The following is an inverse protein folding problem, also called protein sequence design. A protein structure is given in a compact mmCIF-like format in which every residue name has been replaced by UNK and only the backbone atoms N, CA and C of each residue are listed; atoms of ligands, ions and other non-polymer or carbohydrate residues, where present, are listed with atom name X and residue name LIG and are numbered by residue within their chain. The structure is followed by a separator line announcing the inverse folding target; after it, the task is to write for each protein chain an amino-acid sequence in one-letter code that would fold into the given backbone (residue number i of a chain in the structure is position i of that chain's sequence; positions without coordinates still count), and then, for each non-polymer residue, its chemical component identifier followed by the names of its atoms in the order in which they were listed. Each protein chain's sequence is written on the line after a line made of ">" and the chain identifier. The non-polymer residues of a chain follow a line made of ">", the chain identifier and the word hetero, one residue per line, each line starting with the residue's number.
data_IF_566517913551
#
_entry.id   IF_566517913551
#
_cell.length_a   1.000
_cell.length_b   1.000
_cell.length_c   1.000
_cell.angle_alpha   90.00
_cell.angle_beta   90.00
_cell.angle_gamma   90.00
#
_symmetry.space_group_name_H-M   'P 1'
#
loop_
_entity.id
_entity.type
_entity.pdbx_description
1 polymer ?
#
# COMPACT_ATOMS: atom_id res chain seq x y z
N UNK A 1 0.99 0.26 7.66
CA UNK A 1 -0.31 0.17 7.00
C UNK A 1 0.01 -0.25 5.47
N UNK A 2 -0.84 -1.92 5.46
CA UNK A 2 -0.82 -2.53 4.13
C UNK A 2 -2.22 -2.05 3.30
N UNK A 3 -2.30 -0.62 2.93
CA UNK A 3 -3.68 -0.18 2.36
C UNK A 3 -3.24 -0.48 0.50
N UNK A 4 -3.57 -1.67 0.48
CA UNK A 4 -4.00 -2.10 -1.11
C UNK A 4 -5.63 -1.47 -1.07
N UNK A 5 -6.10 -0.73 -1.37
CA UNK A 5 -7.06 -0.30 -1.73
C UNK A 5 -7.87 -1.05 -2.76
N UNK A 6 -9.40 -1.54 -2.06
CA UNK A 6 -9.92 -2.33 -3.21
C UNK A 6 -10.34 -1.97 -4.51
N UNK A 7 -10.19 -2.51 -5.42
CA UNK A 7 -10.76 -2.23 -7.12
C UNK A 7 -12.39 -2.34 -6.83
N UNK A 8 -12.77 -1.14 -7.41
CA UNK A 8 -14.21 -0.74 -7.44
C UNK A 8 -14.97 -2.17 -8.00
N UNK A 9 -16.29 -2.89 -8.14
CA UNK A 9 -16.59 -3.95 -7.76
C UNK A 9 -17.14 -3.77 -9.09
N UNK A 10 -17.06 -4.94 -9.88
CA UNK A 10 -17.08 -5.44 -11.40
C UNK A 10 -18.57 -5.76 -11.48
N UNK A 11 -19.27 -4.96 -11.13
CA UNK A 11 -21.25 -5.39 -11.02
C UNK A 11 -21.43 -4.62 -11.93
N UNK A 12 -22.29 -4.87 -12.99
CA UNK A 12 -23.30 -4.12 -14.09
C UNK A 12 -24.04 -3.04 -13.16
N UNK A 13 -23.81 -1.72 -14.10
CA UNK A 13 -24.75 -0.47 -13.59
C UNK A 13 -26.03 -0.60 -13.69
N UNK A 14 -26.73 -0.57 -13.65
CA UNK A 14 -28.17 -0.63 -13.74
C UNK A 14 -29.04 0.89 -13.47
N UNK A 15 -29.55 1.18 -14.72
CA UNK A 15 -30.09 2.57 -14.90
C UNK A 15 -32.17 2.77 -15.12
N UNK A 16 -32.26 3.38 -14.14
CA UNK A 16 -33.98 3.84 -14.60
C UNK A 16 -34.20 3.75 -15.98
N UNK A 17 -34.97 3.23 -16.99
CA UNK A 17 -35.24 3.16 -18.02
C UNK A 17 -36.57 4.41 -17.90
N UNK A 18 -36.48 5.18 -18.47
CA UNK A 18 -37.73 6.27 -18.67
C UNK A 18 -38.50 6.41 -19.93
N UNK A 19 -39.92 6.56 -20.05
CA UNK A 19 -40.63 6.34 -20.89
C UNK A 19 -41.77 7.32 -20.97
N UNK A 20 -42.42 7.54 -21.70
CA UNK A 20 -44.02 8.65 -21.72
C UNK A 20 -44.75 7.74 -20.88
N UNK A 21 -45.54 8.09 -20.03
CA UNK A 21 -46.58 7.85 -18.84
C UNK A 21 -46.18 7.27 -17.91
N UNK A 22 -44.05 6.89 -17.87
CA UNK A 22 -44.24 6.52 -16.59
C UNK A 22 -44.19 7.27 -15.28
N UNK A 23 -45.40 6.81 -14.31
CA UNK A 23 -45.53 7.39 -12.98
C UNK A 23 -43.96 7.40 -12.14
N UNK A 24 -43.97 8.65 -11.42
CA UNK A 24 -42.79 8.35 -11.25
C UNK A 24 -43.40 8.35 -9.48
N UNK A 25 -42.36 7.70 -8.60
CA UNK A 25 -42.29 7.51 -7.35
C UNK A 25 -41.28 7.55 -6.65
N UNK A 26 -41.21 7.45 -5.18
CA UNK A 26 -40.20 7.23 -3.94
C UNK A 26 -39.13 6.17 -4.76
N UNK A 27 -39.35 5.37 -5.10
CA UNK A 27 -38.41 3.75 -5.34
C UNK A 27 -38.31 4.51 -7.03
N UNK A 28 -38.44 5.13 -7.63
CA UNK A 28 -38.18 4.97 -8.97
C UNK A 28 -36.91 6.04 -8.75
N UNK A 29 -37.07 7.25 -8.14
CA UNK A 29 -36.39 8.50 -7.68
C UNK A 29 -35.33 7.86 -7.15
N UNK A 30 -35.24 6.96 -6.02
CA UNK A 30 -34.06 6.56 -5.38
C UNK A 30 -33.32 5.67 -6.37
N UNK A 31 -34.07 4.75 -7.07
CA UNK A 31 -32.87 4.21 -8.47
C UNK A 31 -32.17 5.22 -9.04
N UNK A 32 -32.98 5.99 -9.40
CA UNK A 32 -32.05 7.14 -10.44
C UNK A 32 -31.23 8.06 -9.97
N UNK A 33 -31.23 8.63 -8.66
CA UNK A 33 -30.12 8.96 -7.55
C UNK A 33 -28.81 7.94 -7.32
N UNK A 34 -29.31 6.53 -6.87
CA UNK A 34 -28.27 5.42 -6.37
C UNK A 34 -27.39 5.48 -7.61
N UNK A 35 -27.92 5.04 -9.18
CA UNK A 35 -27.42 5.32 -10.19
C UNK A 35 -25.99 5.91 -10.05
N UNK A 36 -26.51 7.36 -9.95
CA UNK A 36 -25.32 8.51 -10.00
C UNK A 36 -24.38 8.42 -8.84
N UNK A 37 -25.07 7.98 -7.92
CA UNK A 37 -23.97 7.59 -6.60
C UNK A 37 -23.42 6.86 -6.85
N UNK A 38 -23.21 5.23 -7.76
CA UNK A 38 -22.32 4.25 -7.74
C UNK A 38 -21.39 4.73 -8.79
N UNK A 39 -22.20 5.32 -9.50
CA UNK A 39 -21.21 5.72 -11.20
C UNK A 39 -20.19 6.43 -10.16
N UNK A 40 -20.37 7.68 -9.40
CA UNK A 40 -19.40 8.58 -8.80
C UNK A 40 -18.69 8.05 -8.05
N UNK A 41 -18.93 6.78 -6.98
CA UNK A 41 -17.87 6.24 -6.11
C UNK A 41 -17.22 5.36 -7.20
N UNK A 42 -18.07 4.20 -8.15
CA UNK A 42 -16.79 4.06 -8.88
C UNK A 42 -15.57 4.52 -9.49
N UNK A 43 -16.11 6.11 -9.72
CA UNK A 43 -15.14 7.12 -10.60
C UNK A 43 -13.76 7.37 -9.76
N UNK A 44 -14.72 7.67 -8.38
CA UNK A 44 -13.64 7.99 -7.32
C UNK A 44 -12.41 6.94 -6.58
N UNK A 45 -13.32 5.41 -6.99
CA UNK A 45 -12.73 4.32 -6.41
C UNK A 45 -11.12 4.15 -7.28
N UNK A 46 -12.07 4.30 -8.43
CA UNK A 46 -11.14 3.80 -9.51
C UNK A 46 -9.42 4.70 -9.67
N UNK A 47 -9.78 6.07 -9.06
CA UNK A 47 -8.84 7.02 -9.28
C UNK A 47 -7.86 7.66 -8.33
N UNK A 48 -8.66 7.73 -6.64
CA UNK A 48 -8.33 8.20 -5.78
C UNK A 48 -7.83 7.14 -4.89
N UNK A 49 -7.35 7.85 -3.73
CA UNK A 49 -7.05 7.19 -2.46
C UNK A 49 -8.56 8.07 -1.45
N UNK A 50 -8.67 6.91 -0.22
CA UNK A 50 -9.18 8.39 0.68
C UNK A 50 -8.43 9.18 1.42
N UNK A 51 -9.47 10.03 2.28
CA UNK A 51 -8.57 11.16 3.03
C UNK A 51 -9.16 12.42 3.18
N UNK A 52 -7.79 13.36 3.28
CA UNK A 52 -8.50 14.86 4.03
C UNK A 52 -8.54 15.85 2.47
N UNK A 53 -9.35 16.54 2.28
CA UNK A 53 -9.01 17.15 0.87
C UNK A 53 -8.72 18.18 1.78
N UNK A 54 -9.02 18.96 2.10
CA UNK A 54 -8.91 20.41 3.04
C UNK A 54 -9.58 20.33 4.82
N UNK A 55 -9.07 21.19 5.56
CA UNK A 55 -9.21 21.55 6.50
C UNK A 55 -9.25 20.23 7.40
N UNK A 56 -10.10 20.30 8.42
CA UNK A 56 -10.51 18.87 9.84
C UNK A 56 -8.86 19.30 10.30
N UNK A 57 -8.38 20.41 10.90
CA UNK A 57 -7.47 20.61 11.69
C UNK A 57 -8.40 20.19 13.00
N UNK A 58 -7.04 19.75 13.94
CA UNK A 58 -7.48 19.11 15.39
C UNK A 58 -6.63 20.30 16.08
N UNK A 59 -7.53 21.11 17.20
CA UNK A 59 -6.97 21.92 18.43
C UNK A 59 -7.11 21.76 19.64
N UNK A 60 -6.53 21.97 20.49
CA UNK A 60 -6.45 21.82 22.09
C UNK A 60 -7.40 23.08 22.22
N UNK A 61 -8.57 22.89 22.55
CA UNK A 61 -8.99 23.78 23.60
C UNK A 61 -9.40 23.77 24.98
N UNK A 62 -10.07 24.77 25.73
CA UNK A 62 -10.47 24.65 27.33
C UNK A 62 -11.86 24.08 27.21
N UNK A 63 -12.27 23.40 28.53
CA UNK A 63 -13.59 22.75 28.62
C UNK A 63 -14.75 23.76 28.67
N UNK A 64 -15.81 23.24 27.66
CA UNK A 64 -16.62 24.51 27.36
C UNK A 64 -17.28 24.93 28.58
N UNK A 65 -17.68 26.33 28.82
CA UNK A 65 -17.90 26.83 30.23
C UNK A 65 -19.27 25.79 30.13
N UNK A 66 -20.01 25.28 29.64
CA UNK A 66 -21.40 24.78 29.83
C UNK A 66 -21.32 23.26 30.73
N UNK A 67 -20.32 22.34 30.57
CA UNK A 67 -19.72 21.11 31.24
C UNK A 67 -19.41 21.04 32.41
N UNK A 68 -19.80 20.04 33.24
CA UNK A 68 -19.00 20.45 34.53
C UNK A 68 -17.95 20.26 35.11
N UNK A 69 -17.74 20.45 36.04
CA UNK A 69 -16.54 20.64 36.54
C UNK A 69 -15.66 19.38 36.69
N UNK A 70 -16.25 18.02 36.78
CA UNK A 70 -15.27 16.72 36.72
C UNK A 70 -14.77 16.42 35.17
N UNK A 71 -15.67 17.04 34.06
CA UNK A 71 -15.07 17.23 32.66
C UNK A 71 -13.92 18.38 32.74
N UNK A 72 -14.01 19.14 33.22
CA UNK A 72 -12.75 19.98 32.77
C UNK A 72 -11.37 19.53 32.86
N UNK A 73 -11.21 18.56 32.16
CA UNK A 73 -9.81 17.63 32.51
C UNK A 73 -8.79 17.52 31.59
N UNK A 74 -8.72 18.74 30.83
CA UNK A 74 -7.58 19.41 29.85
C UNK A 74 -7.61 17.95 28.47
N UNK A 75 -8.85 17.56 28.20
CA UNK A 75 -8.73 16.35 27.46
C UNK A 75 -9.88 17.44 26.13
N UNK A 76 -10.21 18.14 26.28
CA UNK A 76 -10.87 19.05 24.99
C UNK A 76 -10.20 19.31 24.00
N UNK A 77 -10.83 18.76 22.40
CA UNK A 77 -9.96 19.24 21.61
C UNK A 77 -11.77 19.82 20.38
N UNK A 78 -10.92 20.74 19.57
CA UNK A 78 -12.03 21.07 18.44
C UNK A 78 -11.27 20.45 17.05
N UNK A 79 -12.34 19.85 16.50
CA UNK A 79 -12.28 19.75 15.18
C UNK A 79 -12.30 20.93 14.05
N UNK A 80 -11.67 21.19 13.63
CA UNK A 80 -12.02 22.29 12.38
C UNK A 80 -12.82 22.01 11.43
N UNK A 81 -13.29 22.90 10.60
CA UNK A 81 -14.01 22.96 9.48
C UNK A 81 -13.18 22.38 8.66
N UNK A 82 -13.87 21.14 7.75
CA UNK A 82 -12.61 20.94 6.52
C UNK A 82 -13.88 19.61 5.74
N UNK A 83 -13.60 19.17 4.49
CA UNK A 83 -13.49 18.14 4.25
C UNK A 83 -12.81 16.56 4.01
N UNK A 84 -13.66 14.98 4.03
CA UNK A 84 -12.56 14.50 3.42
C UNK A 84 -13.56 13.49 2.87
N UNK A 85 -12.53 12.36 2.58
CA UNK A 85 -13.68 11.44 1.47
C UNK A 85 -13.23 10.31 1.84
N UNK A 86 -14.13 8.76 2.44
CA UNK A 86 -14.05 7.54 2.34
C UNK A 86 -13.16 7.22 1.58
N UNK A 87 -13.21 5.45 1.75
CA UNK A 87 -12.42 4.81 0.47
C UNK A 87 -14.00 4.35 -0.22
N UNK A 88 -15.26 4.62 0.28
CA UNK A 88 -16.28 3.81 -0.64
C UNK A 88 -16.73 5.13 -1.59
N UNK A 89 -15.56 6.42 -0.93
CA UNK A 89 -16.17 7.74 -2.17
C UNK A 89 -17.34 8.35 -1.43
N UNK A 90 -17.96 8.22 -0.21
CA UNK A 90 -18.51 9.19 0.49
C UNK A 90 -18.04 10.56 0.41
N UNK A 91 -18.31 11.65 0.50
CA UNK A 91 -18.03 13.21 1.25
C UNK A 91 -18.29 12.88 2.65
N UNK A 92 -17.40 13.58 3.46
CA UNK A 92 -17.01 13.61 4.80
C UNK A 92 -17.23 15.13 4.83
N UNK A 93 -18.15 16.31 5.26
CA UNK A 93 -18.44 17.55 5.09
C UNK A 93 -18.36 18.13 7.17
N UNK A 94 -17.38 18.49 7.21
CA UNK A 94 -17.58 19.57 8.87
C UNK A 94 -17.62 21.08 8.07
N UNK A 95 -18.97 21.54 8.29
CA UNK A 95 -19.02 23.07 8.05
C UNK A 95 -19.00 24.00 9.11
N UNK A 96 -19.03 23.19 10.47
CA UNK A 96 -18.37 24.48 11.39
C UNK A 96 -17.33 23.62 12.65
N UNK A 97 -16.39 24.56 13.35
CA UNK A 97 -15.96 23.64 14.16
C UNK A 97 -16.76 22.41 15.45
N UNK A 98 -16.29 21.10 15.76
CA UNK A 98 -16.60 20.49 16.52
C UNK A 98 -16.05 20.70 17.38
N UNK A 99 -16.81 20.61 18.57
CA UNK A 99 -15.89 19.94 19.72
C UNK A 99 -16.29 18.52 20.47
N UNK A 100 -14.84 18.06 21.14
CA UNK A 100 -14.75 16.66 21.12
C UNK A 100 -14.05 16.32 22.48
N UNK A 101 -14.38 15.51 23.45
CA UNK A 101 -13.51 15.38 24.65
C UNK A 101 -13.27 14.08 24.42
N UNK A 102 -11.84 13.52 24.27
CA UNK A 102 -11.52 12.48 24.36
C UNK A 102 -11.71 11.60 26.01
N UNK A 103 -12.31 10.72 25.48
CA UNK A 103 -12.74 9.82 26.97
C UNK A 103 -12.29 8.67 27.23
N UNK A 104 -11.21 8.15 26.38
CA UNK A 104 -10.44 6.99 26.53
C UNK A 104 -9.81 7.15 27.73
N UNK A 105 -10.10 6.13 28.89
CA UNK A 105 -8.68 6.33 30.13
C UNK A 105 -7.95 5.00 30.16
N UNK A 106 -6.40 5.30 30.37
CA UNK A 106 -5.40 4.12 30.21
C UNK A 106 -5.94 3.39 32.06
N UNK A 107 -6.27 1.99 31.81
CA UNK A 107 -6.84 1.32 32.93
C UNK A 107 -5.41 0.00 33.02
N UNK A 108 -4.79 0.13 32.13
CA UNK A 108 -3.73 -0.68 31.97
C UNK A 108 -2.63 -0.66 32.47
N UNK A 109 -1.23 -0.71 32.90
CA UNK A 109 -0.17 -0.50 32.70
C UNK A 109 0.48 -0.28 31.19
N UNK A 110 -0.25 -0.64 30.45
CA UNK A 110 0.49 -0.06 28.91
C UNK A 110 0.38 1.03 28.73
N UNK A 111 0.88 2.31 27.75
CA UNK A 111 0.78 2.82 26.74
C UNK A 111 -0.58 2.57 26.00
N UNK A 112 -1.56 3.41 25.55
CA UNK A 112 -2.40 3.14 24.78
C UNK A 112 -2.48 4.15 23.34
N UNK A 113 -2.28 3.59 22.11
CA UNK A 113 -2.66 4.57 21.01
C UNK A 113 -4.09 5.01 20.90
N UNK A 114 -4.36 5.96 20.68
CA UNK A 114 -6.28 6.71 20.49
C UNK A 114 -5.96 7.07 19.24
N UNK A 115 -6.54 7.01 18.42
CA UNK A 115 -7.12 7.14 17.06
C UNK A 115 -8.23 8.38 17.10
N UNK A 116 -8.19 9.52 16.59
CA UNK A 116 -9.82 10.14 16.65
C UNK A 116 -9.57 9.86 14.87
N UNK A 117 -10.90 9.72 14.07
CA UNK A 117 -11.31 9.53 13.22
C UNK A 117 -12.69 10.04 12.94
N UNK A 118 -12.98 10.47 11.22
CA UNK A 118 -14.30 10.58 11.14
C UNK A 118 -15.01 10.00 10.10
N UNK A 119 -15.82 9.53 10.34
CA UNK A 119 -16.37 8.79 9.04
C UNK A 119 -17.96 9.31 8.48
N UNK A 120 -18.21 9.12 7.35
CA UNK A 120 -19.46 9.40 6.69
C UNK A 120 -20.96 8.33 7.55
N UNK A 121 -21.78 9.39 7.91
CA UNK A 121 -23.85 8.63 8.00
C UNK A 121 -25.02 8.94 6.92
N UNK A 122 -25.11 8.40 6.35
CA UNK A 122 -26.21 8.09 5.52
C UNK A 122 -27.33 8.45 6.77
N UNK A 123 -28.08 9.57 5.94
CA UNK A 123 -29.16 9.71 6.81
C UNK A 123 -30.43 9.13 7.19
N UNK A 124 -30.63 8.38 6.08
CA UNK A 124 -32.03 7.28 5.86
C UNK A 124 -31.43 6.75 6.89
N UNK A 125 -30.74 5.95 6.95
CA UNK A 125 -29.95 4.95 8.30
C UNK A 125 -30.22 5.81 10.24
N UNK A 126 -30.32 7.34 10.21
CA UNK A 126 -30.87 8.00 11.10
C UNK A 126 -32.47 7.91 11.43
N UNK A 127 -32.39 7.17 12.18
CA UNK A 127 -34.17 7.28 12.90
C UNK A 127 -34.71 8.62 13.18
N UNK A 128 -34.66 9.32 12.41
CA UNK A 128 -34.94 10.98 12.48
C UNK A 128 -36.62 11.15 12.23
N UNK A 129 -37.47 12.10 12.98
CA UNK A 129 -38.72 12.28 12.61
C UNK A 129 -39.11 12.59 11.45
N UNK A 130 -40.30 12.19 10.93
CA UNK A 130 -41.00 11.82 9.95
C UNK A 130 -41.04 12.96 9.01
N UNK A 131 -40.69 14.14 9.32
CA UNK A 131 -40.90 15.91 9.06
C UNK A 131 -39.88 16.51 8.50
N UNK A 132 -39.01 16.06 7.79
CA UNK A 132 -37.78 16.61 7.04
C UNK A 132 -38.21 16.95 6.16
N UNK A 133 -38.44 17.61 4.72
CA UNK A 133 -38.59 17.05 3.81
C UNK A 133 -37.01 17.49 2.75
N UNK A 134 -36.08 17.43 3.37
CA UNK A 134 -34.62 18.23 3.21
C UNK A 134 -33.37 16.93 4.34
N UNK A 135 -33.05 15.59 3.72
CA UNK A 135 -32.14 15.44 4.51
C UNK A 135 -30.91 16.04 4.50
N UNK A 136 -29.43 16.20 5.37
CA UNK A 136 -28.78 16.69 5.39
C UNK A 136 -27.82 15.33 5.45
N UNK A 137 -26.93 15.23 4.94
CA UNK A 137 -25.65 14.04 5.41
C UNK A 137 -24.69 14.52 5.92
N UNK A 138 -24.61 13.54 7.15
CA UNK A 138 -24.07 13.95 8.38
C UNK A 138 -22.61 13.21 8.74
N UNK A 139 -22.05 12.99 9.76
CA UNK A 139 -20.92 12.42 9.93
C UNK A 139 -20.73 11.83 11.09
N UNK A 140 -19.92 11.43 11.66
CA UNK A 140 -19.64 10.93 12.65
C UNK A 140 -18.22 10.97 13.64
N UNK A 141 -17.99 11.71 14.50
CA UNK A 141 -16.65 11.46 14.96
C UNK A 141 -16.11 10.49 16.26
N UNK A 142 -15.41 9.84 16.40
CA UNK A 142 -15.12 8.67 17.18
C UNK A 142 -13.65 8.35 17.54
N UNK A 143 -13.49 7.77 19.02
CA UNK A 143 -12.16 7.78 19.23
C UNK A 143 -12.11 6.19 19.09
N UNK A 144 -11.10 5.60 18.96
CA UNK A 144 -10.84 3.82 18.44
C UNK A 144 -9.39 3.85 19.22
N UNK A 145 -9.08 2.49 19.83
CA UNK A 145 -7.50 1.81 19.58
C UNK A 145 -7.19 1.11 19.03
N UNK A 146 -8.05 0.72 17.88
CA UNK A 146 -7.46 -0.04 16.58
C UNK A 146 -7.27 1.15 15.41
N UNK A 147 -5.98 1.05 14.26
CA UNK A 147 -5.84 1.73 13.07
C UNK A 147 -7.75 2.23 12.44
N UNK A 148 -8.01 3.25 11.51
CA UNK A 148 -9.05 3.77 11.09
C UNK A 148 -9.22 2.29 10.28
N UNK A 149 -10.40 2.16 10.09
CA UNK A 149 -11.44 1.36 8.46
C UNK A 149 -11.55 2.02 7.83
N UNK A 150 -11.88 1.29 6.62
CA UNK A 150 -11.93 1.82 5.52
C UNK A 150 -13.23 3.09 5.21
N UNK A 151 -14.13 3.17 5.96
CA UNK A 151 -15.14 3.77 5.93
C UNK A 151 -14.59 5.11 6.45
N UNK A 152 -13.59 5.29 7.18
CA UNK A 152 -12.83 5.91 8.61
C UNK A 152 -11.39 7.31 8.03
N UNK A 153 -12.13 7.99 8.28
CA UNK A 153 -10.52 8.73 8.09
C UNK A 153 -9.79 9.39 9.46
N UNK A 154 -8.77 9.06 9.65
CA UNK A 154 -7.99 9.70 10.83
C UNK A 154 -7.86 10.75 10.92
N UNK A 155 -8.06 11.63 11.73
CA UNK A 155 -8.06 13.00 12.41
C UNK A 155 -6.51 13.42 13.15
N UNK A 156 -6.28 12.32 13.98
CA UNK A 156 -4.74 12.46 14.90
C UNK A 156 -4.98 11.33 15.40
N UNK A 157 -4.12 10.77 16.00
CA UNK A 157 -3.70 10.22 17.10
C UNK A 157 -2.81 10.91 18.24
N UNK A 158 -3.29 9.65 19.48
CA UNK A 158 -2.43 10.17 21.17
C UNK A 158 -1.99 9.36 21.44
N UNK A 159 -0.34 9.07 22.03
CA UNK A 159 -0.38 8.19 23.11
C UNK A 159 -0.56 8.59 24.09
N UNK A 160 -1.53 7.93 25.13
CA UNK A 160 -2.10 7.81 26.26
C UNK A 160 -0.82 6.97 27.08
N UNK A 161 -0.26 7.49 28.07
CA UNK A 161 0.46 6.80 28.96
C UNK A 161 -0.50 6.25 29.93
N UNK A 162 0.26 4.96 30.83
CA UNK A 162 -0.80 5.04 32.14
C UNK A 162 -1.31 5.89 33.37
N UNK A 163 -2.32 6.24 33.71
CA UNK A 163 -2.20 7.58 34.95
C UNK A 163 -3.39 8.47 34.34
N UNK A 164 -2.74 9.66 34.93
CA UNK A 164 -3.75 10.97 34.87
C UNK A 164 -3.75 11.88 33.27
N UNK A 165 -4.46 11.69 32.10
CA UNK A 165 -4.47 11.99 30.95
C UNK A 165 -4.51 13.59 31.16
N UNK A 166 -3.54 14.48 30.80
CA UNK A 166 -3.82 15.70 30.12
C UNK A 166 -3.16 15.91 28.78
N UNK A 167 -3.68 16.48 28.04
CA UNK A 167 -3.32 16.62 26.68
C UNK A 167 -2.78 17.69 26.64
N UNK A 168 -1.91 18.39 25.70
CA UNK A 168 -0.80 19.02 25.24
C UNK A 168 -0.46 19.37 23.48
N UNK A 169 0.26 20.88 23.20
CA UNK A 169 0.66 20.98 22.11
C UNK A 169 1.75 20.33 21.66
N UNK A 170 2.31 19.04 20.92
CA UNK A 170 3.67 19.12 20.72
C UNK A 170 4.77 20.15 20.78
N UNK A 171 6.06 19.84 21.51
CA UNK A 171 6.44 20.71 20.89
C UNK A 171 6.92 20.49 20.08
N UNK A 172 7.96 19.13 19.33
CA UNK A 172 8.15 19.40 17.84
C UNK A 172 7.00 18.53 17.28
N UNK A 173 6.72 19.55 15.84
CA UNK A 173 5.11 18.69 15.57
C UNK A 173 5.57 17.07 15.08
N UNK A 174 6.70 17.04 14.41
CA UNK A 174 7.75 15.84 13.86
C UNK A 174 7.91 14.99 14.72
N UNK A 175 8.36 15.08 16.07
CA UNK A 175 8.50 14.04 16.97
C UNK A 175 7.23 14.69 18.33
N UNK A 176 5.66 13.99 18.38
CA UNK A 176 4.79 13.98 19.36
C UNK A 176 4.73 13.05 20.42
N UNK A 177 5.47 13.72 21.43
CA UNK A 177 5.71 12.72 22.76
C UNK A 177 4.32 12.39 23.03
N UNK A 178 3.91 11.66 24.13
CA UNK A 178 2.71 11.05 25.02
C UNK A 178 1.91 11.88 25.77
N UNK A 179 0.46 11.67 25.53
CA UNK A 179 -0.61 12.87 25.23
C UNK A 179 -0.15 13.99 24.81
N UNK A 180 0.36 14.27 23.35
CA UNK A 180 0.64 14.88 22.62
C UNK A 180 -0.15 14.64 21.46
N UNK A 181 -0.97 15.64 20.43
CA UNK A 181 -1.41 15.23 19.15
C UNK A 181 -0.80 15.25 18.26
N UNK A 182 -1.01 13.68 17.29
CA UNK A 182 -0.41 13.45 16.61
C UNK A 182 -0.87 13.68 15.09
N UNK A 183 -0.26 14.41 14.62
CA UNK A 183 -1.27 14.98 12.99
C UNK A 183 -0.59 14.17 11.98
N UNK A 184 0.77 13.75 11.94
CA UNK A 184 1.58 13.42 11.06
C UNK A 184 1.01 12.01 10.32
N UNK A 185 0.16 11.53 10.95
CA UNK A 185 -0.37 10.54 9.71
C UNK A 185 -1.24 10.77 9.39
N UNK A 186 -1.96 11.66 8.85
CA UNK A 186 -3.36 12.34 8.66
C UNK A 186 -2.84 12.12 7.37
N UNK A 187 -4.04 11.17 6.63
CA UNK A 187 -3.64 11.71 4.96
C UNK A 187 -4.38 12.26 3.87
N UNK A 188 -3.68 13.29 3.01
CA UNK A 188 -4.64 13.68 1.94
C UNK A 188 -4.70 12.56 1.05
N UNK A 189 -5.90 13.03 0.34
CA UNK A 189 -6.23 12.55 -0.59
C UNK A 189 -5.25 12.92 -1.78
N UNK A 190 -4.99 11.81 -2.43
CA UNK A 190 -4.17 11.58 -3.84
C UNK A 190 -4.38 10.71 -4.95
N UNK A 191 -4.19 10.73 -6.13
CA UNK A 191 -4.24 9.80 -7.07
C UNK A 191 -3.76 8.43 -6.70
N UNK A 192 -4.83 7.23 -6.75
CA UNK A 192 -4.64 6.02 -6.28
C UNK A 192 -3.47 5.72 -7.30
N UNK A 193 -2.19 4.92 -7.05
CA UNK A 193 -1.60 4.11 -7.78
C UNK A 193 -2.09 3.18 -8.38
N UNK A 194 -1.36 3.18 -9.72
CA UNK A 194 -1.46 2.00 -10.85
C UNK A 194 -1.27 0.58 -9.96
N UNK A 195 0.27 0.46 -9.75
CA UNK A 195 0.50 -0.62 -8.66
C UNK A 195 0.98 -0.46 -7.47
N UNK A 196 0.81 -1.66 -6.70
CA UNK A 196 1.48 -1.88 -5.26
C UNK A 196 2.73 -2.96 -5.52
N UNK A 197 3.69 -2.89 -5.73
CA UNK A 197 4.80 -3.94 -5.77
C UNK A 197 5.08 -4.07 -3.68
N UNK A 198 4.90 -5.87 -3.66
CA UNK A 198 5.40 -6.43 -2.57
C UNK A 198 6.53 -6.69 -2.55
N UNK A 199 7.45 -6.40 -1.58
CA UNK A 199 8.51 -7.04 -1.03
C UNK A 199 9.26 -7.60 -0.01
N UNK A 200 10.11 -8.41 -0.09
CA UNK A 200 10.09 -9.42 0.72
C UNK A 200 11.64 -9.05 0.83
N UNK A 201 12.64 -9.25 1.98
CA UNK A 201 14.23 -9.52 2.27
C UNK A 201 14.17 -11.28 2.63
N UNK A 202 15.56 -11.89 2.04
CA UNK A 202 15.69 -13.06 2.67
C UNK A 202 15.91 -13.09 4.34
N UNK A 203 15.78 -13.73 4.88
CA UNK A 203 15.78 -13.61 6.70
C UNK A 203 17.32 -14.25 6.53
N UNK A 204 17.38 -15.33 5.90
CA UNK A 204 19.07 -16.16 6.17
C UNK A 204 19.78 -15.78 5.62
N UNK A 205 20.21 -14.57 4.67
CA UNK A 205 20.99 -13.95 3.89
C UNK A 205 21.61 -13.02 5.42
N UNK A 206 23.11 -13.07 5.29
CA UNK A 206 23.70 -12.43 6.00
C UNK A 206 23.40 -10.87 5.69
N UNK A 207 22.19 -10.28 5.42
CA UNK A 207 21.55 -9.04 5.46
C UNK A 207 22.22 -7.80 6.74
N UNK A 208 23.06 -7.17 6.49
CA UNK A 208 23.30 -6.05 7.40
C UNK A 208 21.87 -5.68 7.68
N UNK A 209 21.20 -4.77 8.90
CA UNK A 209 20.39 -4.30 9.47
C UNK A 209 20.73 -3.09 8.81
N UNK A 210 21.53 -2.34 7.97
CA UNK A 210 21.69 -1.21 7.51
C UNK A 210 21.15 -1.56 6.10
N UNK A 211 21.29 -3.06 4.99
CA UNK A 211 20.47 -3.24 4.30
C UNK A 211 19.17 -2.98 4.03
N UNK A 212 18.43 -3.96 5.48
CA UNK A 212 17.54 -3.58 5.55
C UNK A 212 16.79 -2.18 5.51
N UNK A 213 17.09 -1.76 6.49
CA UNK A 213 17.62 -0.01 6.47
C UNK A 213 17.32 1.01 5.29
N UNK A 214 18.22 0.60 4.41
CA UNK A 214 18.11 1.18 3.02
C UNK A 214 17.01 0.95 2.29
N UNK A 215 16.61 -0.28 2.55
CA UNK A 215 15.52 -1.02 1.87
C UNK A 215 14.19 -0.07 1.86
N UNK A 216 13.64 0.18 3.53
CA UNK A 216 12.66 0.77 3.92
C UNK A 216 13.23 2.31 3.23
N UNK A 217 13.91 2.85 3.04
CA UNK A 217 13.70 4.50 2.48
C UNK A 217 14.09 4.25 1.28
N UNK A 218 14.63 2.92 0.43
CA UNK A 218 13.65 3.19 -1.73
C UNK A 218 12.25 3.08 -1.16
N UNK A 219 11.85 2.42 -0.42
CA UNK A 219 10.52 1.97 -0.37
C UNK A 219 9.91 3.10 -0.20
N UNK A 220 10.34 4.38 0.67
CA UNK A 220 9.21 5.38 1.36
C UNK A 220 9.54 6.12 0.06
N UNK A 221 10.73 6.39 -1.02
CA UNK A 221 10.70 7.69 -1.60
C UNK A 221 10.20 6.92 -3.06
N UNK A 222 9.38 6.16 -3.27
CA UNK A 222 8.25 5.71 -4.52
C UNK A 222 7.69 6.82 -4.65
N UNK A 223 6.89 6.51 -3.36
CA UNK A 223 5.53 7.63 -4.10
C UNK A 223 5.72 9.15 -4.21
N UNK A 224 7.48 9.77 -3.81
CA UNK A 224 7.47 10.98 -3.85
C UNK A 224 8.61 11.20 -5.38
N UNK A 225 9.27 9.87 -5.55
CA UNK A 225 9.82 9.68 -7.44
C UNK A 225 8.82 9.19 -8.29
N UNK A 226 8.10 8.36 -7.85
CA UNK A 226 6.90 8.06 -9.07
C UNK A 226 5.81 7.03 -8.54
N UNK A 227 4.68 8.60 -8.47
CA UNK A 227 3.51 8.48 -7.83
C UNK A 227 2.62 7.25 -8.46
N UNK A 228 2.88 6.93 -9.58
CA UNK A 228 1.71 5.73 -10.25
C UNK A 228 2.53 4.60 -9.36
N UNK A 229 3.38 3.97 -8.68
CA UNK A 229 3.79 3.06 -7.63
C UNK A 229 3.28 3.21 -6.74
N UNK A 230 3.05 2.24 -5.63
CA UNK A 230 3.09 1.96 -4.07
C UNK A 230 3.75 0.83 -4.07
N UNK A 231 4.89 1.25 -2.96
CA UNK A 231 6.02 0.16 -2.38
C UNK A 231 5.94 -0.11 -1.27
N UNK A 232 5.66 -1.02 -0.76
CA UNK A 232 5.28 -1.90 0.69
C UNK A 232 6.29 -3.42 1.02
N UNK A 233 6.90 -3.09 2.38
CA UNK A 233 7.48 -4.34 2.70
C UNK A 233 6.70 -5.16 3.17
N UNK A 234 6.93 -6.01 3.17
CA UNK A 234 6.30 -7.55 3.78
C UNK A 234 7.40 -8.16 4.85
N UNK A 235 6.83 -8.77 5.60
CA UNK A 235 7.37 -9.75 6.91
C UNK A 235 9.02 -10.39 5.99
N UNK A 236 10.31 -10.06 6.30
CA UNK A 236 11.42 -11.24 5.85
C UNK A 236 10.77 -12.75 5.95
N UNK A 237 11.06 -13.30 4.53
CA UNK A 237 10.79 -14.76 3.86
C UNK A 237 12.42 -15.45 4.86
N UNK A 238 11.62 -16.65 5.04
CA UNK A 238 12.82 -17.88 5.54
C UNK A 238 12.53 -18.80 4.44
N UNK A 239 13.78 -18.83 3.26
CA UNK A 239 13.47 -20.12 2.44
C UNK A 239 13.45 -21.35 2.89
N UNK A 240 13.45 -21.26 4.72
CA UNK A 240 13.74 -23.13 4.84
C UNK A 240 12.47 -23.48 5.23
N UNK A 241 11.43 -22.57 5.39
CA UNK A 241 9.96 -23.13 5.79
C UNK A 241 9.63 -23.82 4.82
N UNK A 242 8.76 -24.88 5.38
CA UNK A 242 7.89 -25.83 4.67
C UNK A 242 6.66 -25.37 3.82
N UNK A 243 6.58 -24.04 4.30
CA UNK A 243 5.41 -23.08 3.66
C UNK A 243 5.90 -22.05 2.84
N UNK A 244 6.69 -22.35 2.37
CA UNK A 244 7.58 -21.10 1.65
C UNK A 244 6.82 -20.49 0.02
N UNK A 245 5.48 -21.39 -0.36
CA UNK A 245 5.26 -21.33 -1.50
C UNK A 245 3.94 -20.29 -1.26
N UNK A 246 3.34 -20.41 0.05
CA UNK A 246 2.32 -19.33 0.44
C UNK A 246 3.05 -18.10 0.60
N UNK A 247 4.04 -17.68 1.43
CA UNK A 247 4.84 -16.70 2.03
C UNK A 247 5.41 -15.65 0.70
N UNK A 248 5.86 -16.86 -0.94
CA UNK A 248 6.79 -16.31 -1.78
C UNK A 248 5.36 -15.75 -2.36
N UNK A 249 4.29 -16.74 -2.46
CA UNK A 249 3.49 -15.74 -3.46
C UNK A 249 2.84 -14.57 -3.06
N UNK A 250 3.06 -14.20 -1.77
CA UNK A 250 2.18 -12.62 -1.79
C UNK A 250 3.49 -11.39 -2.27
N UNK A 251 4.60 -11.96 -2.22
CA UNK A 251 5.63 -11.01 -2.88
C UNK A 251 6.00 -10.93 -4.46
N UNK A 252 6.30 -9.99 -4.64
CA UNK A 252 6.67 -9.17 -6.22
C UNK A 252 8.06 -9.40 -6.61
N UNK A 253 8.96 -8.65 -5.33
CA UNK A 253 9.95 -8.71 -5.55
C UNK A 253 10.84 -9.40 -4.07
N UNK A 254 11.73 -10.35 -3.76
CA UNK A 254 12.79 -11.02 -2.85
C UNK A 254 13.88 -10.48 -3.36
N UNK A 255 14.29 -9.85 -1.99
CA UNK A 255 15.46 -8.91 -2.00
C UNK A 255 16.62 -10.05 -1.20
N UNK A 256 17.45 -10.10 -1.86
CA UNK A 256 18.98 -10.76 -1.26
C UNK A 256 19.94 -9.72 -1.03
N UNK A 257 20.33 -8.94 0.00
CA UNK A 257 21.93 -8.44 0.12
C UNK A 257 22.83 -9.68 0.51
N UNK A 258 23.69 -9.72 -0.10
CA UNK A 258 24.81 -11.44 0.39
C UNK A 258 26.09 -11.24 -0.16
N UNK A 259 27.47 -10.67 0.45
CA UNK A 259 28.88 -11.09 0.17
C UNK A 259 29.65 -12.34 0.14
N UNK A 260 28.85 -13.40 0.58
CA UNK A 260 29.11 -14.92 0.66
C UNK A 260 28.39 -15.65 -0.50
N UNK A 261 29.10 -16.91 -0.98
CA UNK A 261 28.25 -17.79 -1.93
C UNK A 261 26.87 -18.11 -1.59
N UNK A 262 26.31 -18.15 -2.65
CA UNK A 262 24.20 -18.19 -2.55
C UNK A 262 24.16 -19.90 -2.08
N UNK A 263 23.61 -20.50 -1.63
CA UNK A 263 23.72 -21.52 -1.83
C UNK A 263 21.90 -22.36 -1.37
N UNK A 264 21.67 -23.44 -2.52
CA UNK A 264 20.11 -23.68 -1.86
C UNK A 264 20.08 -25.14 -1.80
N UNK A 265 19.49 -25.77 -0.77
CA UNK A 265 18.73 -26.93 -0.58
C UNK A 265 18.04 -27.14 -1.84
N UNK A 266 17.21 -28.56 -2.21
CA UNK A 266 16.35 -29.03 -2.62
C UNK A 266 14.86 -28.18 -3.00
N UNK A 267 14.41 -28.60 -1.74
CA UNK A 267 13.33 -27.73 -1.46
C UNK A 267 13.29 -26.55 -1.75
N UNK A 268 14.25 -25.56 -1.29
CA UNK A 268 14.18 -24.30 -1.68
C UNK A 268 14.38 -24.10 -3.23
N UNK A 269 15.58 -24.38 -3.92
CA UNK A 269 15.30 -24.25 -5.04
C UNK A 269 14.05 -24.53 -5.94
N UNK A 270 13.15 -25.59 -5.85
CA UNK A 270 12.23 -25.74 -5.97
C UNK A 270 10.97 -24.54 -5.97
N UNK A 271 11.04 -24.66 -4.86
CA UNK A 271 10.19 -23.37 -4.22
C UNK A 271 10.59 -22.11 -5.15
N UNK A 272 11.68 -21.67 -5.08
CA UNK A 272 12.60 -20.43 -5.88
C UNK A 272 11.94 -20.82 -7.10
N UNK A 273 12.31 -21.61 -7.92
CA UNK A 273 12.01 -21.93 -9.34
C UNK A 273 10.50 -21.69 -9.51
N UNK A 274 9.38 -22.15 -8.89
CA UNK A 274 8.05 -21.84 -9.29
C UNK A 274 7.58 -20.30 -8.71
N UNK A 275 8.58 -20.12 -7.89
CA UNK A 275 8.43 -18.39 -7.65
C UNK A 275 8.71 -17.77 -8.82
N UNK A 276 9.89 -17.57 -9.62
CA UNK A 276 10.22 -17.19 -10.62
C UNK A 276 9.35 -17.49 -12.06
N UNK A 277 8.70 -18.75 -12.06
CA UNK A 277 7.89 -19.25 -13.35
C UNK A 277 6.61 -18.72 -13.02
N UNK A 278 6.27 -18.15 -11.77
CA UNK A 278 5.06 -17.40 -11.66
C UNK A 278 5.32 -15.89 -11.57
N UNK A 279 6.03 -15.22 -12.05
CA UNK A 279 6.29 -13.99 -12.67
C UNK A 279 7.42 -13.12 -11.46
N UNK A 280 7.46 -14.13 -10.13
CA UNK A 280 8.57 -13.39 -9.16
C UNK A 280 9.43 -13.16 -9.79
N UNK A 281 10.52 -12.34 -8.81
CA UNK A 281 11.76 -11.44 -9.06
C UNK A 281 12.90 -11.86 -8.01
N UNK A 282 13.68 -12.71 -7.82
CA UNK A 282 15.24 -12.66 -7.24
C UNK A 282 16.21 -10.86 -7.61
N UNK A 283 16.03 -10.29 -6.51
CA UNK A 283 16.98 -9.02 -6.72
C UNK A 283 18.33 -9.81 -5.75
N UNK A 284 19.46 -9.64 -6.52
CA UNK A 284 20.87 -9.88 -5.42
C UNK A 284 21.36 -8.63 -5.74
N UNK A 285 22.34 -8.23 -4.59
CA UNK A 285 22.47 -7.29 -4.31
C UNK A 285 23.97 -7.45 -3.73
N UNK A 286 25.36 -7.30 -4.28
CA UNK A 286 26.62 -7.64 -3.97
C UNK A 286 27.23 -6.68 -4.34
N UNK A 287 28.70 -7.16 -3.79
CA UNK A 287 30.05 -6.41 -4.06
C UNK A 287 31.16 -6.33 -5.20
N UNK A 288 31.82 -5.40 -5.87
CA UNK A 288 32.30 -5.73 -6.75
C UNK A 288 33.88 -6.73 -6.46
N UNK A 289 33.71 -7.24 -4.81
CA UNK A 289 34.89 -8.26 -4.60
C UNK A 289 34.29 -9.73 -4.54
N UNK A 290 32.84 -9.44 -4.65
CA UNK A 290 32.06 -10.97 -4.83
C UNK A 290 31.97 -12.39 -5.58
N UNK A 291 33.12 -12.43 -5.89
CA UNK A 291 33.63 -13.36 -7.11
C UNK A 291 32.83 -15.09 -6.48
N UNK A 292 32.91 -15.02 -5.68
CA UNK A 292 32.24 -16.46 -5.17
C UNK A 292 30.41 -15.93 -4.70
N UNK A 293 29.75 -15.17 -4.73
CA UNK A 293 28.24 -14.67 -5.10
C UNK A 293 28.23 -14.38 -6.53
N UNK A 294 28.48 -14.40 -7.27
CA UNK A 294 28.87 -13.73 -8.48
C UNK A 294 28.39 -15.18 -9.44
N UNK A 295 29.45 -15.99 -8.83
CA UNK A 295 29.75 -17.35 -9.58
C UNK A 295 29.03 -18.15 -8.88
N UNK A 296 28.28 -18.07 -7.82
CA UNK A 296 27.06 -18.98 -7.33
C UNK A 296 25.62 -19.04 -8.03
N UNK A 297 25.20 -17.24 -7.92
CA UNK A 297 24.38 -17.03 -8.60
C UNK A 297 24.01 -17.29 -10.32
N UNK A 298 25.34 -17.07 -11.15
CA UNK A 298 25.18 -17.35 -12.52
C UNK A 298 25.21 -19.38 -12.20
N UNK A 299 25.88 -19.74 -11.63
CA UNK A 299 24.93 -21.07 -11.56
C UNK A 299 24.05 -21.69 -11.18
N UNK A 300 23.13 -20.92 -9.98
CA UNK A 300 21.70 -20.95 -9.98
C UNK A 300 20.97 -20.62 -11.03
N UNK A 301 21.18 -19.48 -11.84
CA UNK A 301 20.57 -19.31 -12.59
C UNK A 301 20.86 -20.13 -14.16
N UNK A 302 22.02 -20.84 -14.73
CA UNK A 302 22.02 -21.88 -15.46
C UNK A 302 21.39 -23.30 -14.77
N UNK A 303 21.47 -23.86 -13.30
CA UNK A 303 20.55 -24.75 -13.41
C UNK A 303 18.84 -24.76 -13.60
N UNK A 304 18.28 -23.04 -13.28
CA UNK A 304 17.01 -22.89 -14.17
C UNK A 304 16.95 -22.38 -15.35
N UNK A 305 17.76 -22.89 -15.83
CA UNK A 305 17.73 -22.50 -17.49
C UNK A 305 17.56 -21.14 -17.53
N UNK A 306 18.00 -20.46 -17.37
CA UNK A 306 17.45 -18.94 -17.53
C UNK A 306 19.25 -18.31 -17.85
N UNK A 307 20.29 -18.49 -18.59
CA UNK A 307 21.29 -18.15 -18.08
C UNK A 307 20.91 -16.35 -18.03
N UNK A 308 21.71 -15.73 -17.07
CA UNK A 308 21.78 -14.33 -16.62
C UNK A 308 22.80 -13.45 -17.79
N UNK A 309 22.32 -12.70 -18.59
CA UNK A 309 23.18 -11.64 -19.29
C UNK A 309 23.72 -10.30 -19.23
N UNK A 310 24.57 -9.57 -19.15
CA UNK A 310 24.69 -8.24 -19.09
C UNK A 310 23.86 -7.55 -19.57
N UNK A 311 22.90 -6.38 -18.97
CA UNK A 311 22.03 -5.80 -19.96
C UNK A 311 22.43 -4.58 -20.68
N UNK A 312 23.70 -4.68 -20.78
CA UNK A 312 24.12 -4.08 -22.41
C UNK A 312 24.00 -4.74 -23.71
N UNK A 313 23.66 -5.98 -23.48
CA UNK A 313 23.46 -7.48 -24.29
C UNK A 313 22.11 -7.44 -24.40
N UNK A 314 21.32 -6.75 -23.60
CA UNK A 314 19.91 -6.71 -23.52
C UNK A 314 18.92 -6.03 -25.23
N UNK A 315 18.09 -5.90 -25.21
CA UNK A 315 17.35 -5.01 -26.28
C UNK A 315 17.38 -3.80 -25.51
N UNK A 316 17.78 -2.39 -26.21
CA UNK A 316 17.90 -1.43 -25.86
C UNK A 316 16.91 -0.71 -24.98
N UNK A 317 15.27 -1.14 -24.83
CA UNK A 317 14.14 -0.70 -24.69
C UNK A 317 14.09 -1.99 -23.69
N UNK A 318 14.93 -2.78 -22.77
CA UNK A 318 14.44 -3.35 -21.94
C UNK A 318 13.90 -2.37 -20.64
N UNK A 319 12.49 -3.26 -19.91
CA UNK A 319 12.29 -1.95 -18.63
C UNK A 319 12.85 -1.91 -17.86
N UNK A 320 14.05 -3.05 -17.72
CA UNK A 320 15.01 -2.46 -16.37
C UNK A 320 15.57 -1.14 -16.84
N UNK A 321 15.90 -0.60 -17.92
CA UNK A 321 16.34 0.58 -18.51
C UNK A 321 16.01 1.75 -18.81
N UNK A 322 14.59 1.30 -19.11
CA UNK A 322 13.81 2.40 -19.86
C UNK A 322 12.60 2.93 -18.60
N UNK A 323 12.08 1.75 -17.96
CA UNK A 323 10.48 2.56 -17.07
C UNK A 323 11.04 2.22 -15.66
N UNK A 324 10.34 3.20 -14.61
CA UNK A 324 10.29 4.26 -15.33
C UNK A 324 11.18 5.62 -15.46
N UNK A 325 12.11 5.56 -15.12
CA UNK A 325 13.20 6.20 -15.39
C UNK A 325 14.04 5.53 -16.28
N UNK A 326 14.79 6.52 -17.61
CA UNK A 326 15.67 5.90 -18.70
C UNK A 326 16.70 6.37 -18.63
N UNK A 327 17.77 4.68 -18.51
CA UNK A 327 19.59 5.25 -18.21
C UNK A 327 19.82 5.19 -19.23
N UNK A 328 20.63 6.27 -19.67
CA UNK A 328 22.13 6.04 -20.79
C UNK A 328 22.95 5.46 -20.18
N UNK A 329 23.30 5.68 -18.84
CA UNK A 329 24.28 4.76 -17.93
C UNK A 329 23.53 4.26 -16.45
N UNK A 330 24.27 3.07 -16.15
CA UNK A 330 24.01 3.09 -14.99
C UNK A 330 24.39 3.72 -13.76
N UNK A 331 23.68 4.04 -12.78
CA UNK A 331 24.21 4.64 -11.41
C UNK A 331 25.93 4.16 -11.02
N UNK A 332 27.01 4.82 -10.57
CA UNK A 332 27.63 4.81 -9.71
C UNK A 332 28.13 5.10 -8.41
N UNK A 333 28.00 4.08 -7.19
CA UNK A 333 27.94 4.13 -6.47
C UNK A 333 29.71 4.35 -5.55
N UNK A 334 30.34 4.98 -4.74
CA UNK A 334 31.62 4.96 -4.24
C UNK A 334 32.24 5.14 -5.08
N UNK A 335 31.98 5.57 -6.61
CA UNK A 335 32.80 5.81 -7.68
C UNK A 335 33.20 4.89 -8.31
N UNK A 336 32.38 3.67 -7.85
CA UNK A 336 32.43 2.27 -8.84
C UNK A 336 31.03 2.54 -9.59
N UNK A 337 31.45 1.66 -11.01
CA UNK A 337 30.20 1.35 -11.68
C UNK A 337 29.34 0.46 -10.92
N UNK A 338 27.78 0.79 -11.20
CA UNK A 338 27.29 -0.27 -10.86
C UNK A 338 27.01 -1.26 -12.25
N UNK A 339 27.32 -2.75 -11.96
CA UNK A 339 26.98 -3.48 -13.04
C UNK A 339 25.51 -4.66 -12.74
N UNK A 340 24.50 -3.86 -13.93
CA UNK A 340 23.24 -4.72 -14.07
C UNK A 340 23.46 -5.98 -14.57
N UNK A 341 22.89 -7.28 -14.41
CA UNK A 341 22.48 -8.30 -15.19
C UNK A 341 21.42 -9.40 -15.12
N UNK A 342 20.61 -9.66 -15.99
CA UNK A 342 19.56 -10.21 -15.82
C UNK A 342 19.17 -11.78 -16.37
N UNK A 343 18.14 -12.57 -16.18
CA UNK A 343 18.01 -13.47 -16.45
C UNK A 343 16.53 -14.45 -15.94
N UNK A 344 15.85 -14.71 -16.28
CA UNK A 344 14.90 -15.42 -16.03
C UNK A 344 14.05 -15.19 -14.72
N UNK A 345 14.50 -13.67 -14.40
CA UNK A 345 13.57 -13.49 -13.65
C UNK A 345 14.22 -13.02 -12.03
N UNK A 346 15.93 -13.54 -12.25
CA UNK A 346 16.55 -13.06 -11.40
C UNK A 346 17.37 -12.02 -12.11
N UNK A 347 18.06 -10.76 -11.02
CA UNK A 347 18.43 -9.49 -11.60
C UNK A 347 19.93 -9.43 -10.74
N UNK A 348 20.92 -9.53 -10.82
CA UNK A 348 22.15 -9.59 -10.14
C UNK A 348 22.66 -8.02 -10.23
N UNK A 349 22.83 -7.53 -9.56
CA UNK A 349 23.96 -6.19 -8.91
C UNK A 349 25.13 -6.41 -8.76
N UNK A 350 25.77 -5.63 -9.35
CA UNK A 350 27.54 -5.91 -8.33
C UNK A 350 27.73 -4.16 -8.34
N UNK A 351 27.93 -4.04 -7.32
CA UNK A 351 28.43 -2.84 -7.04
C UNK A 351 28.07 -2.33 -5.86
N UNK A 352 27.09 -3.03 -4.97
CA UNK A 352 26.21 -2.69 -3.82
C UNK A 352 25.28 -1.08 -3.89
N UNK A 353 24.28 -1.39 -4.89
CA UNK A 353 23.23 0.00 -5.30
C UNK A 353 22.62 -0.05 -4.34
N UNK A 354 22.50 -0.49 -3.79
CA UNK A 354 21.44 -1.09 -2.10
C UNK A 354 22.06 0.13 -0.83
N UNK A 355 23.24 -0.03 -1.16
CA UNK A 355 24.06 1.05 0.11
C UNK A 355 23.65 2.73 -0.42
N UNK A 356 23.60 3.00 -1.53
CA UNK A 356 22.94 4.12 -1.62
C UNK A 356 21.62 4.54 -1.78
N UNK A 357 20.76 3.68 -1.24
CA UNK A 357 19.25 4.11 -1.23
C UNK A 357 19.01 4.79 -0.24
N UNK A 358 19.67 4.66 1.23
CA UNK A 358 19.62 5.60 2.41
C UNK A 358 20.34 6.20 2.74
N UNK A 359 20.23 7.08 4.04
CA UNK A 359 21.10 7.73 4.54
C UNK A 359 22.17 6.85 4.65
N UNK A 360 23.41 7.98 4.81
CA UNK A 360 24.46 7.68 5.27
C UNK A 360 24.98 8.34 6.24
N UNK A 361 25.39 7.82 7.56
CA UNK A 361 25.49 8.73 8.91
C UNK A 361 26.42 9.74 8.97
N UNK A 362 27.99 9.69 7.89
CA UNK A 362 28.87 10.23 7.23
C UNK A 362 28.11 11.51 6.61
N UNK A 363 27.08 11.59 5.97
CA UNK A 363 26.47 12.59 5.19
C UNK A 363 27.61 12.44 3.80
N UNK A 364 28.26 11.73 3.35
CA UNK A 364 29.46 11.98 2.21
C UNK A 364 28.68 11.29 1.07
N UNK A 365 27.53 10.79 1.29
CA UNK A 365 27.12 10.53 -0.26
C UNK A 365 26.39 11.60 -1.13
N UNK A 366 26.75 11.86 -1.92
CA UNK A 366 26.17 13.27 -3.13
C UNK A 366 24.43 12.81 -3.37
N UNK A 367 23.74 14.11 -3.45
CA UNK A 367 22.42 13.48 -3.43
C UNK A 367 22.19 12.78 -4.58
N UNK A 368 22.68 13.53 -6.05
CA UNK A 368 23.06 12.55 -6.90
C UNK A 368 22.85 10.97 -7.56
N UNK A 369 24.02 10.91 -6.46
CA UNK A 369 24.35 9.44 -6.38
C UNK A 369 22.78 8.76 -5.48
N UNK A 370 22.51 9.19 -4.58
CA UNK A 370 21.57 8.62 -3.61
C UNK A 370 19.91 8.61 -4.85
N UNK A 371 19.61 9.88 -5.47
CA UNK A 371 18.66 10.01 -6.65
C UNK A 371 18.74 9.11 -7.68
N UNK A 372 19.85 8.85 -8.19
CA UNK A 372 20.05 8.07 -9.35
C UNK A 372 20.13 6.23 -9.09
N UNK A 373 20.45 6.27 -8.08
CA UNK A 373 20.17 5.05 -7.06
C UNK A 373 19.07 4.57 -7.08
N UNK A 374 17.92 5.66 -6.26
CA UNK A 374 16.86 5.18 -5.79
C UNK A 374 15.80 5.41 -7.38
N UNK A 375 15.96 6.18 -8.56
CA UNK A 375 15.57 5.70 -10.10
C UNK A 375 15.95 4.79 -10.04
N UNK A 376 16.71 4.03 -10.33
CA UNK A 376 17.01 2.52 -10.79
C UNK A 376 16.51 1.30 -9.83
N UNK A 377 16.38 1.72 -8.39
CA UNK A 377 15.86 0.65 -7.33
C UNK A 377 14.22 0.74 -7.93
N UNK A 378 13.42 1.92 -8.04
CA UNK A 378 12.36 2.33 -8.94
C UNK A 378 12.47 1.17 -10.03
N UNK A 379 13.11 1.38 -10.53
CA UNK A 379 13.17 0.73 -12.09
C UNK A 379 13.12 -0.81 -12.11
N UNK A 380 13.62 -1.43 -10.89
CA UNK A 380 13.78 -3.12 -10.79
C UNK A 380 12.52 -3.03 -10.18
N UNK A 381 11.99 -1.62 -9.02
CA UNK A 381 10.23 -2.13 -8.24
C UNK A 381 9.38 -2.55 -9.46
N UNK A 382 9.54 -1.64 -10.36
CA UNK A 382 8.25 -1.35 -11.13
C UNK A 382 8.54 -2.45 -12.35
N UNK A 383 9.27 -3.46 -12.68
CA UNK A 383 9.78 -4.54 -13.18
C UNK A 383 9.31 -5.46 -12.90
N UNK A 384 9.47 -5.89 -11.37
CA UNK A 384 9.24 -7.28 -10.95
C UNK A 384 7.67 -6.80 -10.54
N UNK A 385 7.47 -5.69 -10.30
CA UNK A 385 5.25 -5.44 -10.38
C UNK A 385 5.00 -6.48 -11.59
N UNK A 386 5.79 -5.25 -13.04
CA UNK A 386 4.71 -5.87 -14.32
C UNK A 386 5.19 -7.09 -14.54
N UNK A 387 6.48 -7.53 -14.59
CA UNK A 387 6.72 -9.01 -14.89
C UNK A 387 5.62 -10.04 -14.16
N UNK A 388 5.06 -9.91 -12.88
CA UNK A 388 4.23 -10.69 -11.84
C UNK A 388 3.16 -10.71 -12.78
N UNK A 389 2.41 -9.26 -12.89
CA UNK A 389 1.20 -9.07 -13.54
C UNK A 389 0.96 -9.71 -15.01
N UNK A 390 1.81 -9.68 -15.82
CA UNK A 390 1.74 -10.02 -17.17
C UNK A 390 1.66 -11.46 -16.86
N UNK A 391 2.78 -12.01 -16.59
CA UNK A 391 3.05 -13.48 -16.39
C UNK A 391 1.48 -14.56 -15.70
N UNK A 392 0.99 -13.64 -14.83
CA UNK A 392 -0.28 -14.18 -13.92
C UNK A 392 -1.59 -14.14 -15.40
N UNK A 393 -1.77 -12.77 -16.04
CA UNK A 393 -2.40 -12.82 -17.06
C UNK A 393 -2.42 -13.71 -18.28
N UNK A 394 -0.95 -14.19 -18.31
CA UNK A 394 -0.91 -14.94 -19.12
C UNK A 394 -1.12 -16.95 -19.12
N UNK A 395 -0.70 -16.91 -17.97
CA UNK A 395 -1.22 -18.12 -17.13
C UNK A 395 -2.74 -18.35 -16.45
N UNK A 396 -3.31 -17.18 -16.68
CA UNK A 396 -5.15 -16.91 -15.72
C UNK A 396 -5.70 -17.55 -17.03
N UNK A 397 -5.30 -17.92 -18.34
CA UNK A 397 -5.92 -18.24 -20.16
C UNK A 397 -5.51 -19.41 -19.87
N UNK A 398 -4.73 -20.39 -19.69
CA UNK A 398 -4.87 -21.73 -18.93
C UNK A 398 -6.06 -22.15 -18.21
N UNK A 399 -6.14 -21.22 -17.26
CA UNK A 399 -7.26 -22.14 -16.35
C UNK A 399 -8.59 -21.84 -16.79
N UNK A 400 -8.77 -21.17 -17.49
CA UNK A 400 -10.37 -20.46 -18.06
C UNK A 400 -10.66 -21.93 -18.90
N UNK A 401 -9.96 -22.36 -20.12
CA UNK A 401 -9.77 -23.52 -20.64
C UNK A 401 -9.68 -24.94 -19.74
N UNK A 402 -9.53 -25.19 -19.24
CA UNK A 402 -9.63 -26.42 -18.06
C UNK A 402 -10.59 -26.13 -17.27
N UNK A 403 -11.07 -24.94 -16.86
CA UNK A 403 -13.07 -24.77 -16.05
C UNK A 403 -14.00 -24.72 -16.69
N UNK A 404 -13.91 -24.25 -18.18
CA UNK A 404 -14.82 -24.36 -19.50
C UNK A 404 -15.13 -25.73 -19.85
N UNK A 405 -14.43 -26.90 -19.51
CA UNK A 405 -14.70 -28.12 -20.69
C UNK A 405 -15.14 -29.31 -19.45
N UNK A 406 -15.11 -28.72 -18.20
CA UNK A 406 -15.94 -29.57 -17.38
C UNK A 406 -17.21 -29.23 -16.88
N UNK A 407 -17.40 -27.73 -17.29
CA UNK A 407 -18.96 -27.18 -17.30
C UNK A 407 -19.76 -27.31 -18.23
N UNK A 408 -19.44 -27.60 -19.49
CA UNK A 408 -19.95 -27.70 -20.81
C UNK A 408 -20.64 -29.43 -21.19
N UNK A 409 -19.52 -30.18 -20.53
CA UNK A 409 -20.33 -31.79 -20.75
C UNK A 409 -20.87 -32.03 -19.73
N UNK A 410 -21.18 -31.49 -18.28
CA UNK A 410 -22.07 -31.52 -17.26
C UNK A 410 -23.68 -30.50 -17.46
N UNK A 411 -23.71 -30.09 -18.68
CA UNK A 411 -24.99 -29.23 -18.47
C UNK A 411 -25.84 -29.59 -20.34
N UNK A 412 -25.18 -30.64 -21.11
CA UNK A 412 -25.80 -31.11 -21.84
C UNK A 412 -26.31 -32.35 -21.65
N UNK A 413 -26.02 -33.12 -20.27
CA UNK A 413 -26.48 -34.32 -20.11
C UNK A 413 -28.02 -34.22 -19.30
N UNK A 414 -28.64 -33.33 -19.02
CA UNK A 414 -29.84 -33.32 -18.30
C UNK A 414 -30.99 -32.52 -18.74
N UNK A 415 -30.71 -32.28 -19.88
CA UNK A 415 -32.07 -31.44 -21.06
C UNK A 415 -33.09 -32.85 -21.94
N UNK A 416 -32.65 -34.02 -22.07
CA UNK A 416 -33.12 -34.88 -22.94
C UNK A 416 -33.89 -35.87 -22.10
N UNK A 417 -34.93 -35.80 -20.14
CA UNK A 417 -35.53 -36.56 -20.16
C UNK A 417 -36.54 -35.73 -19.28
N UNK A 418 -37.27 -35.07 -19.58
CA UNK A 418 -38.83 -34.63 -19.81
C UNK A 418 -39.34 -33.85 -20.96
N UNK A 419 -39.86 -35.14 -21.46
CA UNK A 419 -40.96 -34.84 -22.55
C UNK A 419 -42.15 -35.53 -22.24
#
# INVERSE_FOLDING_TARGET
>A
MTEQFPLPPTKILERLLVTDGLLMNADRWRIAHEYHRQRQNIHYQSLNQPGIVSGLGVCLISAPSEVPTNYRDRRWIQIQPGIAIDLAGNPIIVPQPETYRIATQTQSETSLTVYLVISYVDPERLRRSATADILHETFRIDEKLSPPGETEVELCRILLPPGKVELENPADVFFPGSNQLDLRYRHQVRSRPQATVRVAQIANSAATERSAANLSYLLQSVSGLYPALNAQQIEPINLEIKDINSQIKACDLLFLAIREAFSLNQEEFIGLKNYLDSGGVLLVDTSNDGDATISSILNLAQQLGHPIQDIKNMKLNHPLRTEPFSFAALPSVNQEQIHLRYGGGIILVVGELSTAWGLDDELLLPRETIRTAQEMGINILHFSWKRRQIMQLLGASDRITASSVDSWINQSAFDELNI
#
